data_IF_895978449542
#
_entry.id   IF_895978449542
#
_cell.length_a   1.000
_cell.length_b   1.000
_cell.length_c   1.000
_cell.angle_alpha   90.00
_cell.angle_beta   90.00
_cell.angle_gamma   90.00
#
_symmetry.space_group_name_H-M   'P 1'
#
loop_
_entity.id
_entity.type
_entity.pdbx_description
1 polymer ?
#
# COMPACT_ATOMS: atom_id res chain seq x y z
N UNK A 1 -0.72 19.84 -42.84
CA UNK A 1 -0.03 18.92 -42.91
C UNK A 1 1.76 18.93 -42.42
N UNK A 2 1.73 18.13 -41.07
CA UNK A 2 3.03 18.00 -40.64
C UNK A 2 3.01 16.63 -39.86
N UNK A 3 3.06 15.13 -40.31
CA UNK A 3 3.10 14.15 -39.11
C UNK A 3 4.38 13.73 -38.39
N UNK A 4 3.71 12.81 -37.29
CA UNK A 4 4.55 11.94 -36.40
C UNK A 4 4.85 12.69 -35.02
N UNK A 5 5.25 12.48 -34.18
CA UNK A 5 5.10 10.92 -33.90
C UNK A 5 4.11 11.03 -32.33
N UNK A 6 3.58 9.63 -32.34
CA UNK A 6 3.10 9.07 -31.12
C UNK A 6 4.12 8.22 -30.54
N UNK A 7 4.53 8.99 -29.57
CA UNK A 7 5.14 7.82 -28.46
C UNK A 7 4.88 6.92 -27.80
N UNK A 8 4.62 5.87 -28.15
CA UNK A 8 4.47 4.51 -27.62
C UNK A 8 5.29 4.26 -26.35
N UNK A 9 4.82 4.47 -25.11
CA UNK A 9 5.62 3.82 -23.97
C UNK A 9 5.17 2.43 -23.96
N UNK A 10 6.43 1.94 -24.41
CA UNK A 10 6.05 0.01 -24.26
C UNK A 10 6.29 0.12 -22.77
N UNK A 11 5.65 -1.15 -22.39
CA UNK A 11 5.19 -1.98 -20.81
C UNK A 11 6.44 -2.37 -20.94
N UNK A 12 7.39 -1.48 -19.98
CA UNK A 12 8.29 -2.85 -19.48
C UNK A 12 7.83 -3.80 -18.60
N UNK A 13 7.50 -4.68 -18.86
CA UNK A 13 6.96 -6.25 -18.95
C UNK A 13 8.58 -7.20 -18.47
N UNK A 14 9.12 -7.10 -16.83
CA UNK A 14 9.76 -8.10 -16.88
C UNK A 14 11.24 -7.09 -15.76
N UNK A 15 10.88 -6.96 -14.67
CA UNK A 15 12.30 -6.40 -13.87
C UNK A 15 13.12 -7.99 -13.54
N UNK A 16 14.71 -7.84 -14.16
CA UNK A 16 15.27 -8.60 -14.12
C UNK A 16 15.18 -9.46 -13.10
N UNK A 17 15.19 -11.05 -12.88
CA UNK A 17 14.77 -12.03 -11.65
C UNK A 17 15.84 -11.94 -11.00
N UNK A 18 15.57 -11.39 -9.75
CA UNK A 18 16.31 -11.10 -8.98
C UNK A 18 15.89 -12.42 -8.29
N UNK A 19 17.62 -12.16 -7.33
CA UNK A 19 17.78 -13.16 -6.67
C UNK A 19 17.02 -14.00 -5.57
N UNK A 20 16.03 -15.33 -5.77
CA UNK A 20 15.10 -15.97 -5.35
C UNK A 20 15.60 -16.75 -4.18
N UNK A 21 15.06 -17.02 -2.89
CA UNK A 21 15.65 -18.02 -1.91
C UNK A 21 13.74 -18.38 -1.19
N UNK A 22 14.04 -19.36 -1.01
CA UNK A 22 13.00 -20.11 0.12
C UNK A 22 13.72 -20.41 1.22
N UNK A 23 12.50 -20.46 2.30
CA UNK A 23 12.90 -20.16 3.64
C UNK A 23 12.32 -21.86 4.20
N UNK A 24 13.56 -21.86 5.00
CA UNK A 24 13.81 -23.46 5.53
C UNK A 24 12.42 -23.95 6.05
N UNK A 25 11.84 -23.30 6.60
CA UNK A 25 9.75 -23.73 7.15
C UNK A 25 9.09 -22.98 6.56
N UNK A 26 7.76 -23.18 6.29
CA UNK A 26 7.41 -23.13 5.29
C UNK A 26 5.94 -23.11 6.11
N UNK A 27 5.74 -23.29 7.18
CA UNK A 27 4.62 -22.79 8.06
C UNK A 27 3.88 -22.04 8.51
N UNK A 28 2.83 -21.57 8.85
CA UNK A 28 2.51 -20.63 9.22
C UNK A 28 3.10 -19.20 9.93
N UNK A 29 2.76 -18.02 10.32
CA UNK A 29 3.55 -17.32 11.56
C UNK A 29 4.77 -16.68 10.96
N UNK A 30 5.07 -15.49 11.88
CA UNK A 30 5.80 -14.44 11.82
C UNK A 30 7.47 -15.48 11.50
N UNK A 31 7.99 -14.93 10.51
CA UNK A 31 9.87 -15.44 10.26
C UNK A 31 10.19 -14.51 10.29
N UNK A 32 11.80 -14.80 10.48
CA UNK A 32 13.21 -13.68 10.21
C UNK A 32 14.26 -14.74 9.61
N UNK A 33 14.49 -13.83 8.82
CA UNK A 33 15.51 -13.78 8.09
C UNK A 33 16.72 -13.36 7.82
N UNK A 34 18.21 -13.51 8.01
CA UNK A 34 19.08 -12.79 8.11
C UNK A 34 18.92 -12.56 6.63
N UNK A 35 19.28 -11.17 6.17
CA UNK A 35 19.30 -10.38 4.88
C UNK A 35 20.66 -10.51 3.97
N UNK A 36 20.97 -11.31 3.34
CA UNK A 36 22.14 -12.05 2.37
C UNK A 36 22.71 -10.80 1.99
N UNK A 37 24.07 -10.63 1.83
CA UNK A 37 25.03 -9.45 1.79
C UNK A 37 24.62 -9.30 -0.12
N UNK A 38 24.34 -10.51 -0.69
CA UNK A 38 24.47 -10.59 -2.34
C UNK A 38 22.81 -10.25 -2.83
N UNK A 39 21.68 -10.29 -1.70
CA UNK A 39 20.36 -9.90 -1.87
C UNK A 39 19.85 -9.11 -0.49
N UNK A 40 20.43 -7.72 -0.45
CA UNK A 40 19.82 -7.01 0.51
C UNK A 40 18.59 -6.12 0.62
N UNK A 41 18.06 -6.35 -0.36
CA UNK A 41 16.67 -5.93 -1.07
C UNK A 41 15.87 -6.73 -0.89
N UNK A 42 16.08 -8.09 -0.46
CA UNK A 42 14.67 -9.27 -0.70
C UNK A 42 13.59 -9.12 0.48
N UNK A 43 12.52 -9.71 -0.59
CA UNK A 43 11.10 -9.35 -0.17
C UNK A 43 10.11 -10.03 -0.08
N UNK A 44 9.37 -9.80 0.38
CA UNK A 44 8.00 -11.35 0.17
C UNK A 44 7.09 -11.26 -1.18
N UNK A 45 6.43 -11.56 -1.48
CA UNK A 45 5.45 -11.90 -2.44
C UNK A 45 4.46 -10.46 -1.89
N UNK A 46 3.27 -9.88 -3.29
CA UNK A 46 2.27 -8.61 -3.08
C UNK A 46 1.44 -9.22 -1.94
N UNK A 47 1.23 -10.31 -1.57
CA UNK A 47 0.19 -11.07 -0.79
C UNK A 47 0.82 -11.03 0.66
N UNK A 48 1.30 -10.87 0.92
CA UNK A 48 2.60 -11.11 1.83
C UNK A 48 2.88 -10.06 3.24
N UNK A 49 2.55 -9.91 3.99
CA UNK A 49 2.89 -8.98 4.99
C UNK A 49 4.30 -9.26 5.05
N UNK A 50 5.31 -8.31 4.84
CA UNK A 50 6.80 -8.03 5.13
C UNK A 50 7.61 -6.65 5.40
N UNK A 51 8.45 -6.64 5.82
CA UNK A 51 9.44 -5.46 6.08
C UNK A 51 10.71 -6.61 6.47
N UNK A 52 11.46 -4.98 6.32
CA UNK A 52 13.17 -4.78 6.85
C UNK A 52 13.61 -4.14 7.85
N UNK A 53 13.97 -4.17 8.85
CA UNK A 53 14.99 -3.77 9.82
C UNK A 53 15.20 -2.52 8.73
N UNK A 54 15.49 -1.04 10.01
CA UNK A 54 15.99 -0.30 9.65
C UNK A 54 15.24 0.50 8.17
N UNK A 55 13.90 -0.12 7.69
CA UNK A 55 13.49 0.56 6.63
C UNK A 55 11.32 0.86 7.14
N UNK A 56 11.72 2.33 6.66
CA UNK A 56 10.24 2.46 6.55
C UNK A 56 8.93 1.75 6.10
N UNK A 57 8.05 1.37 6.73
CA UNK A 57 6.94 0.00 5.64
C UNK A 57 5.23 0.91 5.82
N UNK A 58 4.49 0.65 4.95
CA UNK A 58 3.48 1.21 5.42
C UNK A 58 2.57 -0.04 5.70
N UNK A 59 1.94 0.68 6.92
CA UNK A 59 0.94 0.15 7.77
C UNK A 59 -0.17 0.49 7.28
N UNK A 60 -1.21 -0.31 6.79
CA UNK A 60 -2.72 -0.26 6.49
C UNK A 60 -3.44 -0.48 7.60
N UNK A 61 -4.54 0.57 7.62
CA UNK A 61 -5.21 0.27 9.06
C UNK A 61 -6.71 0.41 8.51
N UNK A 62 -7.40 -0.50 8.92
CA UNK A 62 -9.14 -0.21 8.63
C UNK A 62 -9.59 1.01 9.87
N UNK A 63 -9.33 1.61 9.76
CA UNK A 63 -10.21 2.87 10.87
C UNK A 63 -11.67 2.83 10.42
N UNK A 64 -12.90 2.16 10.81
CA UNK A 64 -14.07 2.58 10.34
C UNK A 64 -14.39 3.96 10.43
N UNK A 65 -13.83 4.73 11.61
CA UNK A 65 -14.58 6.36 11.84
C UNK A 65 -13.27 6.96 10.76
N UNK A 66 -13.11 6.76 10.18
CA UNK A 66 -11.67 7.08 9.10
C UNK A 66 -12.54 7.96 8.09
N UNK A 67 -13.24 7.07 7.51
CA UNK A 67 -14.62 7.79 6.50
C UNK A 67 -15.45 8.55 7.42
N UNK A 68 -16.07 9.56 7.27
CA UNK A 68 -16.79 10.70 7.61
C UNK A 68 -18.29 10.96 7.12
N UNK A 69 -18.28 10.58 5.79
CA UNK A 69 -19.33 10.68 5.02
C UNK A 69 -19.33 10.55 3.49
N UNK A 70 -20.84 10.61 2.89
CA UNK A 70 -20.67 11.20 1.67
C UNK A 70 -21.75 11.78 1.19
N UNK A 71 -21.39 13.05 0.34
CA UNK A 71 -22.22 13.72 0.20
C UNK A 71 -22.17 14.28 -1.22
N UNK A 72 -23.75 14.58 -1.75
CA UNK A 72 -24.02 14.64 -3.09
C UNK A 72 -23.65 16.49 -3.29
N UNK A 73 -22.17 16.86 -3.25
CA UNK A 73 -21.85 18.43 -3.57
C UNK A 73 -22.94 18.88 -4.41
N UNK A 74 -23.62 18.42 -6.09
CA UNK A 74 -24.00 18.54 -6.81
C UNK A 74 -24.47 17.71 -7.48
N UNK A 75 -25.60 17.75 -8.68
CA UNK A 75 -26.56 16.69 -9.36
C UNK A 75 -24.76 16.03 -10.27
N UNK A 76 -25.00 14.85 -9.77
CA UNK A 76 -24.11 13.45 -10.54
C UNK A 76 -22.66 13.75 -10.02
N UNK A 77 -22.30 14.20 -8.77
CA UNK A 77 -21.05 14.02 -8.40
C UNK A 77 -21.32 13.84 -6.67
N UNK A 78 -20.73 12.70 -6.27
CA UNK A 78 -20.21 12.15 -5.32
C UNK A 78 -18.76 12.78 -4.45
N UNK A 79 -19.26 13.37 -3.50
CA UNK A 79 -18.43 13.53 -2.47
C UNK A 79 -17.85 12.65 -1.49
N UNK A 80 -16.64 12.01 -0.86
CA UNK A 80 -16.72 11.02 -0.01
C UNK A 80 -14.96 11.63 1.02
N UNK A 81 -15.25 11.82 2.15
CA UNK A 81 -14.86 12.17 3.10
C UNK A 81 -13.57 11.04 3.82
N UNK A 82 -12.80 11.40 3.91
CA UNK A 82 -11.61 11.00 4.86
C UNK A 82 -10.62 11.33 5.84
N UNK A 83 -11.30 11.25 7.10
CA UNK A 83 -10.08 11.93 8.22
C UNK A 83 -8.91 10.62 7.85
N UNK A 84 -7.76 11.30 7.90
CA UNK A 84 -6.26 10.85 8.00
C UNK A 84 -5.76 10.56 9.05
N UNK A 85 -5.52 9.45 9.90
CA UNK A 85 -4.52 9.31 11.12
C UNK A 85 -3.12 10.02 11.11
N UNK A 86 -2.61 10.68 11.92
CA UNK A 86 -1.02 11.00 11.88
C UNK A 86 -0.28 10.26 11.34
N UNK A 87 0.77 10.34 10.74
CA UNK A 87 1.55 10.16 9.84
C UNK A 87 0.82 9.54 8.50
N UNK A 88 -0.20 9.58 8.38
CA UNK A 88 -1.01 9.21 7.28
C UNK A 88 -0.11 9.40 5.48
N UNK A 89 0.07 8.91 5.27
CA UNK A 89 0.49 8.61 3.67
C UNK A 89 -0.56 8.52 2.59
N UNK A 90 -1.08 7.26 2.56
CA UNK A 90 -1.44 6.81 1.68
C UNK A 90 -3.45 6.71 1.74
N UNK A 91 -4.37 6.53 0.64
CA UNK A 91 -5.14 6.27 0.91
C UNK A 91 -5.78 5.63 -0.02
N UNK A 92 -6.37 3.57 0.19
CA UNK A 92 -6.43 2.81 -0.63
C UNK A 92 -8.18 2.65 -0.45
N UNK A 93 -8.77 2.97 -1.71
CA UNK A 93 -10.68 2.75 -1.75
C UNK A 93 -10.88 1.59 -2.86
N UNK A 94 -11.32 0.83 -2.49
CA UNK A 94 -12.56 0.07 -3.21
C UNK A 94 -13.71 0.17 -3.20
N UNK A 95 -14.24 0.36 -4.69
CA UNK A 95 -15.68 0.60 -4.96
C UNK A 95 -16.69 -0.51 -5.17
N UNK A 96 -17.75 -0.51 -4.96
CA UNK A 96 -18.59 -1.39 -5.05
C UNK A 96 -18.75 -1.88 -6.69
N UNK A 97 -18.85 -1.36 -7.39
CA UNK A 97 -18.94 -1.13 -9.01
C UNK A 97 -17.30 -0.52 -9.56
N UNK A 98 -17.52 -1.06 -10.84
CA UNK A 98 -16.69 -0.28 -11.98
C UNK A 98 -17.07 1.25 -12.41
N UNK A 99 -15.94 1.97 -11.80
CA UNK A 99 -16.19 3.77 -12.14
C UNK A 99 -16.40 3.73 -13.90
N UNK A 100 -15.98 2.65 -14.57
CA UNK A 100 -16.20 3.06 -16.18
C UNK A 100 -15.41 4.17 -16.77
N UNK A 101 -14.74 4.41 -16.35
CA UNK A 101 -14.28 5.92 -16.79
C UNK A 101 -14.34 6.92 -16.32
N UNK A 102 -14.98 7.14 -15.18
CA UNK A 102 -15.97 8.51 -14.19
C UNK A 102 -14.56 9.45 -13.87
N UNK A 103 -15.06 10.16 -14.17
CA UNK A 103 -14.05 11.51 -13.48
C UNK A 103 -13.84 11.41 -11.89
N UNK A 104 -12.55 11.47 -11.39
CA UNK A 104 -12.17 11.05 -10.09
C UNK A 104 -11.08 12.51 -9.56
N UNK A 105 -11.53 13.49 -8.92
CA UNK A 105 -10.97 14.32 -8.32
C UNK A 105 -10.83 13.81 -6.77
N UNK A 106 -9.10 14.69 -6.17
CA UNK A 106 -9.10 13.90 -5.01
C UNK A 106 -8.40 15.51 -4.16
N UNK A 107 -8.86 15.70 -3.46
CA UNK A 107 -7.82 16.62 -2.16
C UNK A 107 -7.51 16.55 -1.06
N UNK A 108 -6.26 16.98 -0.32
CA UNK A 108 -5.87 16.65 0.89
C UNK A 108 -5.75 18.16 1.55
N UNK A 109 -6.34 17.83 2.55
CA UNK A 109 -6.48 18.81 3.40
C UNK A 109 -5.25 19.35 4.35
N UNK A 110 -4.33 19.88 4.72
CA UNK A 110 -3.20 20.25 5.82
C UNK A 110 -2.99 21.79 6.30
N UNK A 111 -3.08 21.43 7.34
CA UNK A 111 -2.99 22.64 8.21
C UNK A 111 -4.25 23.97 7.90
N UNK A 112 -5.55 23.67 7.45
CA UNK A 112 -6.89 24.65 6.70
C UNK A 112 -6.08 25.01 5.13
N UNK A 113 -5.42 24.13 4.55
CA UNK A 113 -5.06 24.09 3.02
C UNK A 113 -5.07 23.27 2.17
N UNK A 114 -5.87 23.38 1.07
CA UNK A 114 -6.30 22.19 0.48
C UNK A 114 -4.93 21.92 -0.87
N UNK A 115 -4.76 20.96 -1.30
CA UNK A 115 -3.46 20.35 -2.05
C UNK A 115 -4.19 19.25 -3.14
N UNK A 116 -4.41 19.42 -4.34
CA UNK A 116 -5.25 18.53 -5.22
C UNK A 116 -4.29 16.96 -4.93
N UNK A 117 -4.74 15.79 -5.02
CA UNK A 117 -3.72 14.41 -5.53
C UNK A 117 -4.20 13.91 -6.62
N UNK A 118 -5.34 14.20 -7.21
CA UNK A 118 -5.94 14.03 -8.46
C UNK A 118 -6.75 15.03 -9.32
N UNK A 119 -6.48 15.07 -10.48
CA UNK A 119 -7.22 16.12 -11.04
C UNK A 119 -7.76 16.09 -11.98
N UNK A 120 -9.40 16.03 -12.14
CA UNK A 120 -10.60 14.96 -12.92
C UNK A 120 -10.07 13.76 -13.97
N UNK A 121 -9.08 12.88 -12.90
CA UNK A 121 -8.65 11.45 -13.73
C UNK A 121 -9.69 11.22 -13.97
N UNK A 122 -9.88 10.14 -15.42
CA UNK A 122 -10.64 9.52 -15.75
C UNK A 122 -9.55 7.57 -15.23
N UNK A 123 -11.08 6.83 -14.14
CA UNK A 123 -11.04 6.11 -13.42
C UNK A 123 -11.69 4.71 -14.28
N UNK A 124 -10.88 3.57 -14.59
CA UNK A 124 -11.44 2.49 -15.16
C UNK A 124 -11.32 1.51 -13.79
N UNK A 125 -12.39 0.23 -13.60
CA UNK A 125 -12.22 -0.46 -12.14
C UNK A 125 -12.57 -0.33 -11.24
N UNK A 126 -12.32 -0.42 -10.42
CA UNK A 126 -12.79 -0.45 -8.86
C UNK A 126 -11.93 -0.26 -7.82
N UNK A 127 -10.50 0.09 -8.19
CA UNK A 127 -9.86 0.74 -7.29
C UNK A 127 -9.13 2.14 -7.04
N UNK A 128 -9.16 2.62 -6.52
CA UNK A 128 -8.08 3.85 -6.32
C UNK A 128 -7.17 4.00 -5.31
N UNK A 129 -5.94 4.48 -5.47
CA UNK A 129 -4.97 4.56 -4.59
C UNK A 129 -4.49 5.75 -4.52
N UNK A 130 -4.46 6.92 -3.73
CA UNK A 130 -3.44 8.50 -3.48
C UNK A 130 -3.06 7.91 -2.43
N UNK A 131 -1.63 8.71 -3.24
CA UNK A 131 -0.11 8.91 -2.00
C UNK A 131 -0.44 10.34 -1.84
N UNK A 132 0.83 10.52 -1.16
CA UNK A 132 1.17 12.37 -0.61
C UNK A 132 2.41 12.58 0.33
N UNK A 133 3.85 13.29 -0.30
CA UNK A 133 4.39 13.03 1.20
C UNK A 133 4.25 14.79 1.86
N UNK A 134 3.31 15.41 1.82
CA UNK A 134 3.01 16.48 2.58
C UNK A 134 2.43 16.20 3.96
N UNK A 135 3.06 16.86 4.85
CA UNK A 135 2.75 16.52 6.62
C UNK A 135 1.53 17.08 6.81
N UNK A 136 0.97 15.98 7.82
CA UNK A 136 -0.01 17.26 8.56
C UNK A 136 -1.29 17.08 7.60
N UNK A 137 -1.35 16.12 7.07
CA UNK A 137 -2.96 15.73 6.46
C UNK A 137 -3.37 15.48 7.19
N UNK A 138 -4.91 15.98 7.61
CA UNK A 138 -5.62 15.83 8.50
C UNK A 138 -6.90 14.67 7.48
N UNK A 139 -7.24 15.39 6.28
CA UNK A 139 -8.34 14.82 5.43
C UNK A 139 -8.20 14.42 4.45
N UNK A 140 -9.48 13.61 3.31
CA UNK A 140 -8.84 13.36 1.78
C UNK A 140 -10.21 13.67 1.25
N UNK A 141 -10.65 14.36 0.72
CA UNK A 141 -11.71 14.39 -0.08
C UNK A 141 -11.67 13.53 -1.64
N UNK A 142 -12.65 12.69 -1.62
CA UNK A 142 -12.27 12.40 -3.11
C UNK A 142 -13.72 12.34 -3.67
N UNK A 143 -13.69 13.03 -4.97
CA UNK A 143 -15.17 13.23 -5.30
C UNK A 143 -14.91 12.54 -7.01
N UNK A 144 -16.15 11.67 -7.27
CA UNK A 144 -16.70 11.18 -8.13
C UNK A 144 -17.66 11.55 -9.43
N UNK A 145 -17.64 11.93 -10.40
CA UNK A 145 -18.05 12.06 -11.60
C UNK A 145 -19.35 11.03 -11.80
N UNK A 146 -20.32 10.95 -11.68
CA UNK A 146 -21.40 9.45 -11.86
C UNK A 146 -22.71 10.27 -12.94
N UNK A 147 -22.94 11.54 -13.82
CA UNK A 147 -23.79 12.07 -14.57
C UNK A 147 -24.31 10.65 -15.23
N UNK A 148 -25.51 10.10 -15.37
CA UNK A 148 -26.00 9.33 -15.98
C UNK A 148 -25.68 7.65 -15.84
N UNK A 149 -25.45 7.46 -15.16
CA UNK A 149 -24.97 6.65 -14.02
C UNK A 149 -25.28 6.14 -12.74
N UNK A 150 -25.11 4.77 -11.97
CA UNK A 150 -25.64 4.42 -10.96
C UNK A 150 -24.38 5.35 -9.78
N UNK A 151 -24.91 5.71 -8.66
CA UNK A 151 -24.27 6.03 -7.71
C UNK A 151 -22.85 5.58 -7.42
N UNK A 152 -21.69 5.85 -7.12
CA UNK A 152 -20.68 4.84 -6.69
C UNK A 152 -20.72 4.84 -5.32
N UNK A 153 -20.77 3.71 -4.86
CA UNK A 153 -20.59 3.51 -3.24
C UNK A 153 -18.88 3.04 -3.21
N UNK A 154 -18.35 3.58 -2.03
CA UNK A 154 -17.39 2.98 -1.46
C UNK A 154 -17.35 1.88 -0.43
N UNK A 155 -16.98 0.75 -0.61
CA UNK A 155 -17.17 -0.48 0.17
C UNK A 155 -15.94 -0.71 0.96
N UNK A 156 -14.85 0.04 0.54
CA UNK A 156 -13.51 -0.49 1.51
C UNK A 156 -13.02 0.67 1.38
N UNK A 157 -12.19 0.96 2.80
CA UNK A 157 -11.22 1.87 2.81
C UNK A 157 -10.23 2.01 3.52
N UNK A 158 -8.80 2.34 3.48
CA UNK A 158 -7.64 2.08 4.40
C UNK A 158 -6.48 3.05 3.96
N UNK A 159 -5.88 3.41 5.29
CA UNK A 159 -5.14 4.76 5.26
C UNK A 159 -3.84 3.60 5.37
N UNK A 160 -2.82 4.18 4.66
CA UNK A 160 -1.29 3.62 5.35
C UNK A 160 -0.70 4.85 5.58
N UNK A 161 -0.43 4.55 6.98
CA UNK A 161 0.45 5.32 7.82
C UNK A 161 2.62 4.84 7.29
N UNK A 162 3.07 5.82 6.97
CA UNK A 162 4.64 5.45 7.12
C UNK A 162 5.37 5.10 8.57
N UNK A 163 5.71 4.33 8.52
CA UNK A 163 6.36 4.00 10.13
C UNK A 163 7.87 3.53 9.85
N UNK A 164 8.50 2.92 10.80
CA UNK A 164 9.85 2.01 10.68
C UNK A 164 9.81 1.40 11.89
N UNK A 165 9.10 0.02 11.91
CA UNK A 165 8.98 -1.14 12.51
C UNK A 165 9.66 -0.75 13.72
N UNK A 166 11.42 -1.02 13.42
CA UNK A 166 11.93 -1.55 14.68
C UNK A 166 12.40 -0.26 15.34
N UNK A 167 11.77 0.88 15.03
CA UNK A 167 12.17 1.93 15.84
C UNK A 167 11.14 2.33 16.55
N UNK A 168 9.85 1.82 16.16
CA UNK A 168 8.10 1.86 17.52
C UNK A 168 8.34 1.24 18.50
N UNK A 169 8.53 1.90 19.90
CA UNK A 169 7.95 1.74 21.03
C UNK A 169 7.44 0.38 21.24
N UNK A 170 5.88 0.13 20.56
CA UNK A 170 4.62 -1.05 20.58
C UNK A 170 5.81 -2.13 19.53
N UNK A 171 6.58 -2.25 18.92
CA UNK A 171 7.71 -3.10 17.87
C UNK A 171 8.18 -4.40 19.01
N UNK A 172 7.96 -5.51 19.50
CA UNK A 172 8.58 -6.13 20.51
C UNK A 172 9.69 -6.47 19.85
N UNK A 173 10.54 -7.05 20.93
CA UNK A 173 12.20 -7.07 20.82
C UNK A 173 12.45 -7.98 19.62
N UNK A 174 12.02 -9.01 19.76
CA UNK A 174 12.34 -9.94 18.45
C UNK A 174 11.93 -9.92 17.14
N UNK A 175 11.42 -8.67 16.76
CA UNK A 175 11.40 -7.95 15.81
C UNK A 175 12.39 -6.86 15.27
N UNK A 176 13.48 -6.52 16.31
CA UNK A 176 14.21 -5.57 16.10
C UNK A 176 15.64 -6.09 15.93
N UNK A 177 15.70 -7.23 15.39
CA UNK A 177 17.19 -7.54 15.04
C UNK A 177 17.71 -6.71 13.63
N UNK A 178 18.80 -6.12 13.93
CA UNK A 178 19.52 -5.56 12.44
C UNK A 178 19.57 -6.42 11.08
N UNK A 179 19.54 -6.04 10.14
CA UNK A 179 19.62 -6.74 8.92
C UNK A 179 18.78 -7.55 8.75
N UNK A 180 17.78 -7.52 9.12
CA UNK A 180 16.94 -8.74 9.29
C UNK A 180 15.36 -8.52 7.98
N UNK A 181 15.03 -9.49 7.37
CA UNK A 181 13.56 -9.27 6.60
C UNK A 181 12.40 -9.86 7.32
N UNK A 182 10.95 -9.67 7.92
CA UNK A 182 10.29 -10.46 8.74
C UNK A 182 9.27 -10.46 7.52
N UNK A 183 8.77 -11.42 7.80
CA UNK A 183 7.72 -11.78 6.63
C UNK A 183 6.79 -12.56 7.68
N UNK A 184 5.44 -12.30 7.04
CA UNK A 184 4.23 -13.49 7.89
C UNK A 184 3.97 -14.63 6.31
N UNK A 185 4.31 -15.88 7.10
CA UNK A 185 4.13 -16.78 5.97
C UNK A 185 2.79 -17.40 6.07
N UNK A 186 1.88 -17.33 5.22
CA UNK A 186 0.07 -17.97 5.66
C UNK A 186 -0.10 -19.16 5.46
N UNK A 187 1.35 -20.30 5.45
CA UNK A 187 1.24 -21.28 5.43
C UNK A 187 0.61 -21.84 4.13
N UNK A 188 0.29 -23.71 4.47
CA UNK A 188 -0.40 -23.78 3.19
C UNK A 188 -0.05 -23.86 1.83
N UNK A 189 1.35 -23.33 1.66
CA UNK A 189 1.60 -23.18 0.17
C UNK A 189 3.26 -22.70 0.37
N UNK A 190 4.30 -22.98 -1.11
CA UNK A 190 5.63 -22.40 -0.96
C UNK A 190 5.15 -20.96 -0.71
N UNK A 191 6.46 -20.05 -0.69
CA UNK A 191 6.80 -19.28 -0.50
C UNK A 191 8.37 -18.70 -0.53
N UNK A 192 8.46 -17.93 -1.90
CA UNK A 192 9.77 -17.46 -2.60
C UNK A 192 10.01 -16.10 -2.00
N UNK A 193 11.50 -15.65 -1.59
CA UNK A 193 11.39 -14.50 -1.35
C UNK A 193 12.33 -14.14 -2.65
N UNK A 194 12.18 -13.03 -2.98
CA UNK A 194 13.02 -12.54 -4.13
C UNK A 194 13.52 -11.39 -3.95
N UNK A 195 14.88 -10.71 -4.58
CA UNK A 195 15.47 -9.65 -4.59
C UNK A 195 15.17 -8.70 -5.01
N UNK A 196 14.10 -7.23 -4.77
CA UNK A 196 13.16 -6.53 -5.01
C UNK A 196 13.81 -4.82 -4.22
N UNK A 197 14.56 -4.89 -5.31
CA UNK A 197 14.77 -3.19 -5.26
C UNK A 197 14.05 -2.24 -5.75
N UNK A 198 13.32 -1.03 -4.66
CA UNK A 198 12.74 -0.12 -4.71
C UNK A 198 11.16 -0.50 -4.21
N UNK A 199 11.20 -1.79 -3.83
CA UNK A 199 9.71 -2.22 -3.57
C UNK A 199 9.77 -1.94 -1.76
N UNK A 200 8.40 -0.65 -2.04
CA UNK A 200 7.96 -0.66 -0.39
C UNK A 200 7.49 -1.78 0.50
N UNK A 201 7.89 -2.35 1.95
CA UNK A 201 7.41 -3.13 2.46
C UNK A 201 5.93 -2.40 3.14
N UNK A 202 4.66 -3.78 2.92
CA UNK A 202 3.32 -4.00 3.09
C UNK A 202 2.45 -4.01 4.26
N UNK A 203 2.19 -4.04 5.38
CA UNK A 203 1.73 -4.40 6.62
C UNK A 203 0.12 -4.08 6.57
N UNK A 204 -0.51 -5.62 6.34
CA UNK A 204 -1.92 -5.20 6.68
C UNK A 204 -2.31 -5.38 8.40
N UNK A 205 -1.32 -6.23 8.77
CA UNK A 205 -1.72 -6.26 10.21
C UNK A 205 0.08 -5.91 10.91
N UNK A 206 -0.24 -5.21 11.96
CA UNK A 206 0.68 -5.46 13.26
C UNK A 206 1.68 -6.92 13.68
N UNK A 207 2.65 -6.71 13.98
CA UNK A 207 2.93 -8.42 15.05
C UNK A 207 2.49 -8.05 16.47
N UNK A 208 1.41 -8.99 16.42
CA UNK A 208 0.84 -9.20 17.47
C UNK A 208 1.20 -10.49 18.61
N UNK A 209 1.79 -11.59 17.85
CA UNK A 209 2.57 -12.62 18.48
C UNK A 209 3.96 -12.29 18.90
N UNK A 210 4.32 -13.29 19.67
CA UNK A 210 5.16 -12.83 21.15
C UNK A 210 6.60 -12.53 19.94
N UNK A 211 6.90 -13.47 19.20
CA UNK A 211 7.71 -13.75 18.56
C UNK A 211 7.64 -14.23 16.86
N UNK A 212 9.28 -13.60 16.11
CA UNK A 212 9.35 -14.47 15.18
C UNK A 212 10.60 -15.53 15.11
N UNK A 213 9.79 -16.64 14.55
CA UNK A 213 10.90 -17.66 14.09
C UNK A 213 11.77 -17.32 13.04
N UNK A 214 12.84 -17.93 13.70
CA UNK A 214 14.69 -17.47 12.94
C UNK A 214 14.52 -18.74 11.49
N UNK A 215 14.70 -18.79 10.59
CA UNK A 215 14.70 -19.24 9.66
C UNK A 215 15.91 -19.23 8.44
N UNK A 216 16.25 -20.14 8.34
CA UNK A 216 17.40 -20.37 7.08
C UNK A 216 16.86 -19.77 5.27
N UNK A 217 17.72 -19.62 4.90
CA UNK A 217 17.33 -19.01 3.14
C UNK A 217 18.20 -20.51 2.60
N UNK A 218 17.40 -21.09 1.31
CA UNK A 218 17.89 -22.20 0.80
C UNK A 218 17.39 -21.89 -0.86
N UNK A 219 18.48 -22.09 -2.36
CA UNK A 219 18.07 -21.90 -3.45
C UNK A 219 16.52 -22.11 -3.83
N UNK A 220 16.17 -22.31 -4.49
CA UNK A 220 14.94 -22.55 -5.29
C UNK A 220 15.54 -24.07 -5.69
#
# INVERSE_FOLDING_TARGET
MHPLAALVMMLAAGTPGGRCFVPSDQTAGWKRVVLPEQAPALAAPADVDWFRSGEPALLFEQDASAYTGADSERPGRMAYSFRVPRDGRRLELGFLGDLRGAKVDAVAYAGGRSFPLLDEKRLAGTQLALDWTMEGVEQVVVSVHHHLREKPVVRTWRVGRLLKPTEDPAMPESFRAPRSLYFLHPGGRRLELCDAPGRTPRLSRWPESANASEVTLHRP
#
